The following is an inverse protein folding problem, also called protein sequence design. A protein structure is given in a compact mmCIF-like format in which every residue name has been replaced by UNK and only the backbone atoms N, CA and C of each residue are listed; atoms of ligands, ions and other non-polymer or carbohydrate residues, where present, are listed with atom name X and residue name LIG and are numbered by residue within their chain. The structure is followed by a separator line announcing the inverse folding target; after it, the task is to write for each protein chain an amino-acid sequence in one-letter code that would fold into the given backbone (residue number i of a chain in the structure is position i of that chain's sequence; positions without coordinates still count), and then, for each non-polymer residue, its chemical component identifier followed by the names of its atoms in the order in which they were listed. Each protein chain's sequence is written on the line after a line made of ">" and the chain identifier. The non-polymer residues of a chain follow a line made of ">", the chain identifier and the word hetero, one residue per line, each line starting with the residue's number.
data_IF_583684300837
#
_entry.id   IF_583684300837
#
_cell.length_a   1.000
_cell.length_b   1.000
_cell.length_c   1.000
_cell.angle_alpha   90.00
_cell.angle_beta   90.00
_cell.angle_gamma   90.00
#
_symmetry.space_group_name_H-M   'P 1'
#
loop_
_entity.id
_entity.type
_entity.pdbx_description
1 polymer ?
#
# COMPACT_ATOMS: atom_id res chain seq x y z
N UNK A 1 -7.16 -8.51 -21.05
CA UNK A 1 -8.08 -7.98 -20.58
C UNK A 1 -7.03 -7.77 -18.77
N UNK A 2 -7.02 -6.58 -18.44
CA UNK A 2 -6.35 -6.16 -17.53
C UNK A 2 -6.30 -6.64 -16.04
N UNK A 3 -7.72 -7.50 -15.14
CA UNK A 3 -7.64 -8.31 -14.10
C UNK A 3 -6.59 -9.32 -14.71
N UNK A 4 -6.78 -10.20 -15.24
CA UNK A 4 -6.50 -11.22 -15.12
C UNK A 4 -4.27 -11.03 -15.64
N UNK A 5 -4.18 -9.98 -15.94
CA UNK A 5 -2.45 -9.76 -15.55
C UNK A 5 -2.15 -9.37 -14.85
N UNK A 6 -2.84 -8.69 -13.55
CA UNK A 6 -2.78 -8.45 -12.58
C UNK A 6 -3.15 -9.61 -11.31
N UNK A 7 -3.68 -10.12 -11.62
CA UNK A 7 -3.74 -11.88 -11.06
C UNK A 7 -2.41 -12.38 -11.19
N UNK A 8 -1.88 -11.86 -12.20
CA UNK A 8 -0.71 -13.63 -12.74
C UNK A 8 0.68 -12.37 -12.62
N UNK A 9 0.36 -11.30 -12.09
CA UNK A 9 1.55 -10.16 -11.64
C UNK A 9 1.94 -10.88 -10.18
N UNK A 10 0.57 -10.59 -9.42
CA UNK A 10 0.35 -11.31 -8.23
C UNK A 10 1.11 -12.27 -7.60
N UNK A 11 0.33 -13.31 -8.70
CA UNK A 11 1.49 -14.95 -8.58
C UNK A 11 2.54 -14.86 -8.52
N UNK A 12 3.60 -13.94 -9.41
CA UNK A 12 5.01 -14.04 -10.02
C UNK A 12 5.15 -13.37 -8.58
N UNK A 13 4.70 -12.22 -8.09
CA UNK A 13 5.03 -11.46 -7.10
C UNK A 13 4.97 -12.73 -5.10
N UNK A 14 4.21 -13.17 -5.24
CA UNK A 14 4.09 -14.26 -4.60
C UNK A 14 4.93 -15.53 -4.22
N UNK A 15 5.52 -16.17 -5.82
CA UNK A 15 6.03 -17.28 -5.95
C UNK A 15 7.76 -17.48 -5.18
N UNK A 16 7.63 -18.04 -4.17
CA UNK A 16 8.74 -18.59 -3.22
C UNK A 16 10.20 -18.27 -4.32
N UNK A 17 10.75 -17.72 -3.51
CA UNK A 17 12.32 -17.59 -4.15
C UNK A 17 12.99 -18.25 -4.02
N UNK A 18 14.18 -18.97 -4.45
CA UNK A 18 15.19 -19.38 -3.65
C UNK A 18 16.51 -19.26 -3.62
N UNK A 19 17.23 -18.87 -2.60
CA UNK A 19 18.62 -18.44 -1.80
C UNK A 19 19.72 -19.10 -2.86
N UNK A 20 20.95 -18.10 -2.79
CA UNK A 20 21.58 -18.53 -3.84
C UNK A 20 22.63 -19.70 -3.03
N UNK A 21 22.34 -20.42 -1.56
CA UNK A 21 22.70 -21.88 -1.51
C UNK A 21 21.68 -23.05 -1.18
N UNK A 22 20.18 -22.91 -2.87
CA UNK A 22 19.40 -23.11 -3.14
C UNK A 22 18.15 -23.35 -2.28
N UNK A 23 18.04 -22.95 -1.11
CA UNK A 23 16.96 -23.04 -0.21
C UNK A 23 16.18 -22.17 -0.66
N UNK A 24 14.60 -23.04 -0.21
CA UNK A 24 13.21 -21.91 -0.28
C UNK A 24 13.25 -20.83 0.69
N UNK A 25 13.11 -19.63 -0.06
CA UNK A 25 13.38 -18.53 1.02
C UNK A 25 11.36 -18.15 1.67
N UNK A 26 11.53 -17.65 2.79
CA UNK A 26 10.29 -17.51 2.83
C UNK A 26 10.05 -15.88 3.09
N UNK A 27 8.89 -15.71 2.80
CA UNK A 27 8.41 -13.84 2.52
C UNK A 27 8.16 -13.22 4.00
N UNK A 28 8.73 -12.31 4.27
CA UNK A 28 8.51 -11.69 6.03
C UNK A 28 6.73 -11.43 5.86
N UNK A 29 6.11 -11.15 7.16
CA UNK A 29 4.84 -10.25 7.09
C UNK A 29 5.62 -8.66 6.95
N UNK A 30 4.88 -8.01 6.81
CA UNK A 30 5.50 -6.48 6.97
C UNK A 30 5.86 -6.29 8.34
N UNK A 31 5.43 -6.68 9.44
CA UNK A 31 5.68 -5.98 10.55
C UNK A 31 6.89 -6.88 11.15
N UNK A 32 7.42 -7.76 10.61
CA UNK A 32 8.92 -8.86 10.21
C UNK A 32 9.87 -8.04 9.60
N UNK A 33 9.78 -7.23 8.35
CA UNK A 33 10.39 -6.45 7.45
C UNK A 33 10.92 -5.05 7.88
N UNK A 34 10.34 -4.44 8.67
CA UNK A 34 10.89 -3.38 9.65
C UNK A 34 12.42 -3.48 9.70
N UNK A 35 12.57 -5.12 10.57
CA UNK A 35 13.51 -5.27 10.89
C UNK A 35 15.08 -5.68 10.08
N UNK A 36 14.24 -5.13 9.02
CA UNK A 36 15.52 -5.46 7.69
C UNK A 36 15.43 -4.38 6.44
N UNK A 37 15.01 -3.24 7.04
CA UNK A 37 14.50 -1.65 5.84
C UNK A 37 15.27 -1.19 6.55
N UNK A 38 15.81 -0.01 5.65
CA UNK A 38 16.57 0.91 5.96
C UNK A 38 15.35 1.80 6.26
N UNK A 39 15.51 3.31 7.48
CA UNK A 39 14.80 4.22 7.49
C UNK A 39 14.12 4.96 6.58
N UNK A 40 14.88 5.37 4.79
CA UNK A 40 14.19 5.68 4.06
C UNK A 40 13.26 4.37 3.83
N UNK A 41 13.15 3.14 3.11
CA UNK A 41 12.30 2.71 2.93
C UNK A 41 11.56 2.41 3.70
N UNK A 42 11.23 2.61 4.75
CA UNK A 42 10.01 2.52 6.07
C UNK A 42 9.33 3.38 5.77
N UNK A 43 9.89 5.09 5.63
CA UNK A 43 9.36 6.22 4.99
C UNK A 43 8.66 5.84 3.79
N UNK A 44 9.36 5.58 2.94
CA UNK A 44 8.41 5.07 1.17
C UNK A 44 7.25 4.03 1.45
N UNK A 45 7.73 3.57 2.14
CA UNK A 45 6.13 2.40 2.36
C UNK A 45 4.89 3.04 3.23
N UNK A 46 5.47 4.30 4.42
CA UNK A 46 4.36 4.87 5.02
C UNK A 46 3.52 6.03 4.02
N UNK A 47 4.04 5.94 3.02
CA UNK A 47 3.51 7.29 2.19
C UNK A 47 3.01 6.37 1.02
N UNK A 48 3.35 5.28 0.86
CA UNK A 48 2.58 4.27 0.08
C UNK A 48 2.94 4.24 -1.59
N UNK A 49 4.29 5.04 -1.60
CA UNK A 49 4.91 4.97 -2.70
C UNK A 49 5.93 3.98 -3.43
N UNK A 50 6.29 3.19 -3.01
CA UNK A 50 7.15 1.75 -2.99
C UNK A 50 6.65 0.51 -1.79
N UNK A 51 6.11 -0.07 -1.95
CA UNK A 51 6.19 -1.50 -1.32
C UNK A 51 7.48 -2.15 -0.79
N UNK A 52 8.10 -2.79 -0.21
CA UNK A 52 9.03 -3.54 -0.38
C UNK A 52 9.00 -5.29 0.39
N UNK A 53 9.38 -5.91 -0.58
CA UNK A 53 8.79 -7.63 0.02
C UNK A 53 10.51 -7.99 0.55
N UNK A 54 10.36 -8.61 1.60
CA UNK A 54 11.62 -9.15 2.14
C UNK A 54 11.77 -9.98 2.37
N UNK A 55 12.29 -10.72 1.43
CA UNK A 55 12.57 -12.76 1.60
C UNK A 55 14.06 -13.40 2.23
N UNK A 56 14.02 -14.15 3.32
CA UNK A 56 14.71 -14.93 3.95
C UNK A 56 14.93 -16.12 3.97
N UNK A 57 15.92 -16.42 3.77
CA UNK A 57 16.53 -17.87 4.25
C UNK A 57 16.66 -18.56 5.05
N UNK A 58 15.41 -18.77 6.32
CA UNK A 58 16.12 -19.28 7.64
C UNK A 58 17.04 -20.07 8.02
N UNK A 59 17.73 -20.77 7.10
CA UNK A 59 18.98 -21.76 7.34
C UNK A 59 20.23 -20.97 7.46
N UNK A 60 20.18 -20.04 6.53
CA UNK A 60 21.37 -19.53 6.42
C UNK A 60 21.40 -17.49 6.88
N UNK A 61 20.52 -17.42 6.73
CA UNK A 61 20.07 -15.80 7.11
C UNK A 61 20.54 -14.97 5.82
N UNK A 62 20.36 -15.37 4.67
CA UNK A 62 20.58 -14.53 3.78
C UNK A 62 18.92 -13.70 2.94
N UNK A 63 19.07 -12.58 2.98
CA UNK A 63 17.97 -11.87 2.97
C UNK A 63 18.14 -11.25 1.39
N UNK A 64 17.02 -11.14 0.66
CA UNK A 64 16.57 -10.08 -0.35
C UNK A 64 15.58 -9.42 -0.52
N UNK A 65 15.91 -8.11 -0.52
CA UNK A 65 14.83 -7.35 -0.14
C UNK A 65 14.29 -6.67 -2.15
N UNK A 66 12.95 -7.08 -2.36
CA UNK A 66 12.80 -6.68 -3.55
C UNK A 66 11.58 -5.43 -3.92
N UNK A 67 11.84 -4.48 -4.60
CA UNK A 67 11.35 -3.40 -4.47
C UNK A 67 9.97 -3.14 -5.48
N UNK A 68 9.16 -3.05 -5.10
CA UNK A 68 7.62 -2.85 -6.07
C UNK A 68 7.03 -1.18 -5.76
N UNK A 69 7.13 -0.55 -7.21
CA UNK A 69 6.57 0.63 -7.10
C UNK A 69 4.79 0.27 -7.15
N UNK A 70 4.57 0.88 -6.43
CA UNK A 70 2.74 1.09 -5.72
C UNK A 70 2.61 2.21 -7.22
N UNK A 71 2.31 1.55 -8.36
CA UNK A 71 1.50 2.36 -9.35
C UNK A 71 0.15 2.50 -8.87
N UNK A 72 -0.60 3.35 -8.86
CA UNK A 72 -1.88 3.43 -8.87
C UNK A 72 -2.15 2.91 -9.36
N UNK A 73 -3.40 2.25 -9.92
CA UNK A 73 -3.67 1.31 -10.78
C UNK A 73 -4.94 2.70 -11.49
N UNK A 74 -4.90 3.37 -12.68
CA UNK A 74 -5.31 4.09 -13.47
C UNK A 74 -7.10 3.05 -13.76
N UNK A 75 -8.18 3.68 -13.24
CA UNK A 75 -9.41 3.47 -13.52
C UNK A 75 -10.17 3.87 -14.94
N UNK A 76 -10.74 2.98 -15.30
CA UNK A 76 -11.75 3.84 -16.75
C UNK A 76 -12.19 5.15 -16.24
N UNK A 77 -11.94 5.64 -17.12
CA UNK A 77 -12.57 7.44 -16.75
C UNK A 77 -14.29 7.18 -17.31
N UNK A 78 -15.26 7.16 -16.52
CA UNK A 78 -16.96 7.09 -16.58
C UNK A 78 -17.44 8.16 -17.60
N UNK A 79 -16.34 9.10 -17.72
CA UNK A 79 -16.93 10.20 -19.13
C UNK A 79 -15.85 9.87 -20.64
N UNK A 80 -15.06 9.53 -20.29
CA UNK A 80 -13.96 9.08 -21.56
C UNK A 80 -13.92 7.78 -21.99
N UNK A 81 -13.99 7.05 -21.13
CA UNK A 81 -13.59 5.52 -21.36
C UNK A 81 -11.93 5.08 -21.27
N UNK A 82 -11.26 5.91 -21.34
CA UNK A 82 -9.67 5.70 -21.11
C UNK A 82 -9.37 5.53 -19.94
N UNK A 83 -8.69 4.72 -19.60
CA UNK A 83 -8.17 4.13 -18.20
C UNK A 83 -7.08 5.04 -17.71
N UNK A 84 -7.23 6.32 -17.14
CA UNK A 84 -6.70 7.48 -17.31
C UNK A 84 -7.51 8.38 -15.83
N UNK A 85 -8.33 7.58 -15.39
CA UNK A 85 -8.73 8.06 -13.58
C UNK A 85 -8.03 7.60 -12.86
N UNK A 86 -7.49 8.51 -11.65
CA UNK A 86 -6.34 8.32 -10.19
C UNK A 86 -7.21 9.15 -9.39
N UNK A 87 -7.29 8.43 -7.82
CA UNK A 87 -7.07 9.11 -6.71
C UNK A 87 -6.26 10.55 -7.04
N UNK A 88 -6.10 11.53 -6.93
CA UNK A 88 -5.56 12.83 -6.75
C UNK A 88 -5.35 13.41 -5.17
N UNK A 89 -6.48 13.43 -4.44
CA UNK A 89 -6.56 13.39 -2.90
C UNK A 89 -6.96 12.34 -2.11
N UNK A 90 -7.04 12.17 -0.90
CA UNK A 90 -7.84 11.66 0.42
C UNK A 90 -7.92 12.37 1.57
N UNK A 91 -9.19 12.79 1.50
CA UNK A 91 -9.45 13.97 2.62
C UNK A 91 -10.20 13.06 3.74
N UNK A 92 -10.19 12.94 5.37
CA UNK A 92 -10.61 12.26 5.84
C UNK A 92 -12.41 13.72 6.30
N UNK A 93 -12.88 13.49 5.90
CA UNK A 93 -14.28 14.29 5.98
C UNK A 93 -14.83 14.51 7.96
N UNK A 94 -14.89 12.66 8.05
CA UNK A 94 -15.14 12.58 9.61
C UNK A 94 -14.37 11.38 10.20
N UNK A 95 -13.40 11.97 11.38
CA UNK A 95 -12.29 11.16 11.72
C UNK A 95 -13.29 9.87 12.60
N UNK A 96 -12.75 8.70 12.46
CA UNK A 96 -13.31 7.85 13.21
C UNK A 96 -12.63 7.50 14.62
N UNK A 97 -14.12 7.17 15.39
CA UNK A 97 -14.14 7.28 16.64
C UNK A 97 -14.30 5.41 16.97
N UNK A 98 -13.62 5.55 18.27
CA UNK A 98 -13.85 3.81 18.77
C UNK A 98 -15.41 2.76 18.97
N UNK A 99 -16.31 4.45 18.89
CA UNK A 99 -17.64 4.11 18.56
C UNK A 99 -17.98 4.24 17.42
N UNK A 100 -17.58 5.08 16.51
CA UNK A 100 -18.14 5.66 15.37
C UNK A 100 -17.38 5.91 13.78
N UNK A 101 -17.81 5.06 13.27
CA UNK A 101 -17.23 4.90 11.97
C UNK A 101 -17.19 6.13 11.65
N UNK A 102 -15.91 5.93 10.62
CA UNK A 102 -15.07 8.04 9.90
C UNK A 102 -15.90 7.52 8.86
N UNK A 103 -15.24 8.87 7.46
CA UNK A 103 -15.87 9.13 6.33
C UNK A 103 -14.51 9.64 5.83
N UNK A 104 -14.71 9.06 4.71
CA UNK A 104 -13.13 9.24 4.07
C UNK A 104 -13.67 9.73 2.56
N UNK A 105 -12.91 10.96 1.93
CA UNK A 105 -13.70 11.36 0.25
C UNK A 105 -12.11 10.64 0.06
N UNK A 106 -12.51 10.33 -0.90
CA UNK A 106 -11.44 9.94 -2.44
C UNK A 106 -11.77 10.93 -3.44
N UNK A 107 -10.87 11.78 -3.75
CA UNK A 107 -10.78 12.98 -4.78
C UNK A 107 -10.55 12.23 -6.08
N UNK A 108 -10.93 11.59 -7.26
CA UNK A 108 -10.56 11.20 -8.33
C UNK A 108 -10.44 12.38 -9.41
N UNK A 109 -9.20 12.64 -10.15
CA UNK A 109 -8.81 12.90 -11.27
C UNK A 109 -8.73 12.18 -12.97
N UNK A 110 -9.25 12.69 -13.88
CA UNK A 110 -8.78 11.93 -14.75
C UNK A 110 -7.69 12.73 -15.86
N UNK A 111 -6.57 12.44 -15.89
CA UNK A 111 -5.47 13.05 -16.31
C UNK A 111 -5.84 13.66 -17.97
N UNK A 112 -6.82 12.59 -18.56
CA UNK A 112 -6.84 12.90 -19.98
C UNK A 112 -7.83 13.67 -20.15
N UNK A 113 -9.29 13.84 -20.03
CA UNK A 113 -10.28 14.37 -19.82
C UNK A 113 -10.82 15.91 -18.72
N UNK A 114 -9.72 15.67 -17.92
CA UNK A 114 -10.23 16.53 -16.28
C UNK A 114 -11.34 16.40 -15.80
N UNK A 115 -12.10 15.43 -16.04
CA UNK A 115 -12.82 14.70 -14.93
C UNK A 115 -12.89 14.20 -13.86
N UNK A 116 -13.46 14.91 -12.99
CA UNK A 116 -13.43 14.70 -11.56
C UNK A 116 -14.53 13.99 -10.76
N UNK A 117 -14.33 13.16 -9.37
CA UNK A 117 -15.30 12.54 -8.96
C UNK A 117 -14.74 12.53 -7.74
N UNK A 118 -15.88 12.47 -6.50
CA UNK A 118 -15.74 12.17 -5.06
C UNK A 118 -16.12 10.82 -4.91
N UNK A 119 -15.65 9.84 -4.24
CA UNK A 119 -15.76 8.76 -4.07
C UNK A 119 -15.71 8.86 -2.03
N UNK A 120 -17.46 8.56 -1.60
CA UNK A 120 -17.11 8.61 -0.37
C UNK A 120 -17.18 7.34 0.35
N UNK A 121 -16.02 6.59 1.22
CA UNK A 121 -15.77 5.45 1.83
C UNK A 121 -16.12 5.54 2.86
N UNK A 122 -16.84 4.74 3.58
CA UNK A 122 -17.18 4.60 5.22
C UNK A 122 -15.85 3.73 5.82
N UNK A 123 -15.07 4.45 6.63
CA UNK A 123 -13.80 4.04 7.42
C UNK A 123 -14.81 3.33 8.64
N UNK A 124 -14.16 2.03 9.07
CA UNK A 124 -14.06 1.31 10.56
C UNK A 124 -14.27 2.41 11.26
N UNK A 125 -14.69 1.56 12.73
CA UNK A 125 -14.34 2.25 13.82
C UNK A 125 -12.97 2.10 13.98
N UNK A 126 -12.32 3.10 15.21
CA UNK A 126 -10.74 2.95 15.13
C UNK A 126 -10.83 1.67 16.58
N UNK A 127 -9.28 1.35 16.63
CA UNK A 127 -9.25 0.01 17.40
C UNK A 127 -8.69 1.23 18.65
N UNK A 128 -9.12 0.61 19.85
CA UNK A 128 -8.47 1.39 21.08
C UNK A 128 -6.97 1.55 21.36
N UNK A 129 -6.42 0.34 20.22
CA UNK A 129 -5.06 0.08 20.43
C UNK A 129 -3.85 1.33 19.59
N UNK A 130 -5.08 2.24 19.30
CA UNK A 130 -4.35 2.80 18.50
C UNK A 130 -4.39 4.67 19.02
N UNK A 131 -4.56 4.60 20.43
CA UNK A 131 -4.72 5.89 21.45
C UNK A 131 -3.18 6.80 22.00
N UNK A 132 -2.50 6.85 20.86
CA UNK A 132 -1.42 7.54 21.27
C UNK A 132 -1.43 8.60 19.93
N UNK A 133 -1.52 9.81 20.04
CA UNK A 133 -1.48 10.71 19.51
C UNK A 133 0.13 10.74 19.55
N UNK A 134 1.07 10.65 18.24
CA UNK A 134 2.43 10.95 18.48
C UNK A 134 2.43 12.64 17.83
N UNK A 135 1.96 12.87 18.87
CA UNK A 135 2.13 14.92 19.06
C UNK A 135 2.36 15.79 20.39
N UNK A 136 3.40 15.34 21.16
CA UNK A 136 4.06 15.65 22.19
C UNK A 136 5.63 16.04 22.09
N UNK A 137 5.77 16.84 20.87
CA UNK A 137 7.36 17.73 20.99
C UNK A 137 6.95 18.80 21.80
N UNK A 138 8.06 19.20 22.81
CA UNK A 138 7.76 20.43 23.41
C UNK A 138 7.51 20.84 25.06
N UNK A 139 8.16 20.46 26.03
CA UNK A 139 8.48 21.58 26.66
C UNK A 139 9.86 20.70 27.49
#
# INVERSE_FOLDING_TARGET
>A
YPGNVEKRLQRLRETQRISPSGNVMRKLSEAEEDAHLDPGQIEDEAIHSIDYDVWIDDATGYTRIEKYYNYQHAEACPECGYYTMKIEEEEIQVMPTATERGLLHQHYHCSYCEHREVHAVRLAATSQSILEPAYSRNA
#
